data_IF_012138503024
#
_entry.id   IF_012138503024
#
_cell.length_a   1.000
_cell.length_b   1.000
_cell.length_c   1.000
_cell.angle_alpha   90.00
_cell.angle_beta   90.00
_cell.angle_gamma   90.00
#
_symmetry.space_group_name_H-M   'P 1'
#
loop_
_entity.id
_entity.type
_entity.pdbx_description
1 polymer ?
#
# COMPACT_ATOMS: atom_id res chain seq x y z
N UNK A 1 2.35 8.58 4.11
CA UNK A 1 3.09 9.93 3.95
C UNK A 1 2.81 10.37 2.38
N UNK A 2 2.56 9.31 1.13
CA UNK A 2 2.13 9.40 -0.49
C UNK A 2 0.72 10.40 0.00
N UNK A 3 -0.13 10.18 0.70
CA UNK A 3 -1.06 10.90 0.47
C UNK A 3 -1.10 12.47 0.79
N UNK A 4 -0.21 12.65 1.90
CA UNK A 4 0.66 14.44 2.00
C UNK A 4 1.03 14.65 0.66
N UNK A 5 2.16 13.84 0.19
CA UNK A 5 2.41 14.41 -0.76
C UNK A 5 1.60 14.54 -2.18
N UNK A 6 0.73 13.72 -2.49
CA UNK A 6 0.43 14.44 -3.82
C UNK A 6 -0.97 14.94 -3.08
N UNK A 7 -1.45 15.55 -2.28
CA UNK A 7 -2.34 16.53 -1.73
C UNK A 7 -1.27 18.23 -1.89
N UNK A 8 -0.01 18.16 -1.75
CA UNK A 8 0.84 19.67 -2.02
C UNK A 8 0.75 19.61 -3.69
N UNK A 9 1.63 18.62 -4.16
CA UNK A 9 1.43 17.96 -5.81
C UNK A 9 0.48 19.39 -6.31
N UNK A 10 -1.23 18.21 -6.15
CA UNK A 10 -2.15 18.80 -6.66
C UNK A 10 -2.36 20.65 -6.75
N UNK A 11 -2.43 20.90 -5.03
CA UNK A 11 -1.80 22.35 -4.46
C UNK A 11 -0.94 23.17 -5.39
N UNK A 12 0.47 22.46 -5.36
CA UNK A 12 1.22 23.10 -6.07
C UNK A 12 0.46 23.63 -8.07
N UNK A 13 0.04 22.46 -8.38
CA UNK A 13 -0.51 22.42 -9.96
C UNK A 13 -1.65 23.68 -9.78
N UNK A 14 -2.51 23.86 -8.71
CA UNK A 14 -3.39 24.91 -9.14
C UNK A 14 -3.29 26.45 -8.52
N UNK A 15 -2.26 26.20 -7.60
CA UNK A 15 -1.48 27.39 -7.35
C UNK A 15 -0.87 27.98 -8.57
N UNK A 16 -0.28 27.06 -9.54
CA UNK A 16 0.41 27.61 -11.17
C UNK A 16 -1.08 28.05 -11.85
N UNK A 17 -1.69 27.26 -12.16
CA UNK A 17 -2.80 27.69 -13.14
C UNK A 17 -3.43 28.97 -12.54
N UNK A 18 -3.67 29.06 -11.08
CA UNK A 18 -4.43 30.46 -10.66
C UNK A 18 -3.49 31.38 -10.70
N UNK A 19 -2.07 31.62 -10.97
CA UNK A 19 -1.28 32.42 -11.08
C UNK A 19 -1.41 33.18 -12.94
N UNK A 20 -2.37 32.08 -13.78
CA UNK A 20 -2.97 32.76 -15.04
C UNK A 20 -3.70 33.12 -15.06
N UNK A 21 -5.18 32.96 -14.60
CA UNK A 21 -5.72 33.34 -14.44
C UNK A 21 -6.64 34.04 -13.28
N UNK A 22 -6.30 35.46 -13.90
CA UNK A 22 -6.83 36.69 -12.64
C UNK A 22 -8.51 36.75 -11.80
N UNK A 23 -8.93 35.72 -11.84
CA UNK A 23 -10.63 36.31 -11.37
C UNK A 23 -10.81 34.87 -10.21
N UNK A 24 -10.86 35.35 -9.07
CA UNK A 24 -11.23 34.76 -7.63
C UNK A 24 -11.79 33.39 -8.05
N UNK A 25 -10.26 32.78 -7.32
CA UNK A 25 -10.55 31.05 -7.27
C UNK A 25 -10.26 31.32 -5.57
N UNK A 26 -11.22 30.84 -5.16
CA UNK A 26 -11.61 30.65 -3.99
C UNK A 26 -10.71 29.82 -3.30
N UNK A 27 -10.22 30.06 -1.65
CA UNK A 27 -8.79 29.43 -1.28
C UNK A 27 -8.83 28.19 -1.39
N UNK A 28 -9.49 26.98 -2.12
CA UNK A 28 -9.82 25.90 -1.62
C UNK A 28 -8.37 24.56 -1.40
N UNK A 29 -8.66 23.96 -0.58
CA UNK A 29 -7.78 23.15 -0.09
C UNK A 29 -7.71 22.28 -1.19
N UNK A 30 -6.44 21.85 -1.83
CA UNK A 30 -6.48 20.74 -2.59
C UNK A 30 -7.31 19.66 -2.07
N UNK A 31 -7.63 18.22 -2.94
CA UNK A 31 -8.27 17.25 -2.28
C UNK A 31 -8.31 15.98 -3.89
N UNK A 32 -8.54 14.87 -3.32
CA UNK A 32 -8.56 13.90 -3.94
C UNK A 32 -9.71 13.21 -3.45
N UNK A 33 -10.42 12.40 -4.69
CA UNK A 33 -11.31 10.92 -4.58
C UNK A 33 -10.91 10.19 -3.36
N UNK A 34 -11.68 10.04 -2.76
CA UNK A 34 -11.08 8.75 -1.47
C UNK A 34 -10.72 7.20 -2.33
N UNK A 35 -11.17 6.87 -3.00
CA UNK A 35 -10.36 5.74 -4.06
C UNK A 35 -9.40 5.94 -4.67
N UNK A 36 -8.81 6.94 -4.89
CA UNK A 36 -7.84 7.57 -5.15
C UNK A 36 -6.49 7.52 -3.85
N UNK A 37 -7.19 8.10 -2.64
CA UNK A 37 -6.63 8.09 -1.87
C UNK A 37 -6.14 6.82 -0.81
N UNK A 38 -7.21 5.77 -1.37
CA UNK A 38 -7.19 4.51 -0.95
C UNK A 38 -6.29 4.03 -1.89
N UNK A 39 -5.55 3.60 -2.77
CA UNK A 39 -5.01 3.47 -3.97
C UNK A 39 -3.40 4.02 -3.59
N UNK A 40 -3.73 5.35 -3.45
CA UNK A 40 -2.23 6.28 -3.18
C UNK A 40 -1.60 5.45 -1.82
N UNK A 41 -2.44 4.95 -0.72
CA UNK A 41 -2.41 4.27 0.51
C UNK A 41 -2.07 2.91 1.07
N UNK A 42 -0.94 2.62 1.37
CA UNK A 42 -0.39 0.99 1.48
C UNK A 42 -1.14 0.70 2.33
N UNK A 43 -1.54 1.58 3.60
CA UNK A 43 -2.76 1.12 4.30
C UNK A 43 -4.38 2.00 4.50
N UNK A 44 -4.93 1.83 3.67
CA UNK A 44 -6.79 2.46 3.56
C UNK A 44 -7.22 2.31 4.52
N UNK A 45 -7.28 1.47 5.37
CA UNK A 45 -7.87 1.51 7.16
C UNK A 45 -7.64 2.63 7.65
N UNK A 46 -6.37 3.44 7.50
CA UNK A 46 -6.05 4.34 8.22
C UNK A 46 -6.48 5.69 7.60
N UNK A 47 -7.14 5.80 6.68
CA UNK A 47 -8.10 7.25 6.27
C UNK A 47 -9.52 7.48 7.37
N UNK A 48 -10.07 6.33 7.76
CA UNK A 48 -10.57 6.98 9.16
C UNK A 48 -10.58 7.44 10.37
N UNK A 49 -8.90 7.20 10.64
CA UNK A 49 -8.32 7.26 11.52
C UNK A 49 -7.49 8.91 11.74
N UNK A 50 -7.00 9.14 10.42
CA UNK A 50 -6.77 10.04 10.38
C UNK A 50 -7.73 11.55 10.23
N UNK A 51 -8.71 11.15 9.60
CA UNK A 51 -9.85 11.97 9.70
C UNK A 51 -10.52 12.01 11.63
N UNK A 52 -10.23 11.36 12.26
CA UNK A 52 -10.72 11.31 13.26
C UNK A 52 -9.75 12.08 14.71
N UNK A 53 -8.49 12.03 14.14
CA UNK A 53 -7.07 12.97 14.53
C UNK A 53 -7.27 14.54 13.76
N UNK A 54 -8.17 14.78 13.01
CA UNK A 54 -8.17 16.27 12.47
C UNK A 54 -6.70 16.28 11.42
N UNK A 55 -6.17 15.55 11.38
CA UNK A 55 -4.66 15.29 10.06
C UNK A 55 -5.24 15.61 8.50
N UNK A 56 -6.86 14.65 8.10
CA UNK A 56 -7.18 15.01 6.55
C UNK A 56 -8.80 15.61 7.12
N UNK A 57 -9.35 15.52 6.38
CA UNK A 57 -10.75 16.06 6.37
C UNK A 57 -11.14 14.98 4.98
N UNK A 58 -12.53 14.55 5.58
CA UNK A 58 -13.30 13.51 4.45
C UNK A 58 -14.41 14.12 4.26
N UNK A 59 -15.03 14.59 3.08
CA UNK A 59 -16.37 15.40 2.90
C UNK A 59 -17.27 14.51 2.73
N UNK A 60 -18.45 15.30 2.47
CA UNK A 60 -19.88 14.21 2.13
C UNK A 60 -19.62 13.54 0.47
N UNK A 61 -18.99 14.70 -0.36
CA UNK A 61 -18.84 13.96 -1.48
C UNK A 61 -17.64 13.17 -1.51
N UNK A 62 -17.06 12.46 -0.45
CA UNK A 62 -16.05 11.44 -0.45
C UNK A 62 -14.77 12.40 -0.99
N UNK A 63 -14.30 13.86 -0.78
CA UNK A 63 -13.21 14.19 -1.05
C UNK A 63 -12.44 14.19 0.21
N UNK A 64 -11.22 13.80 0.47
CA UNK A 64 -9.94 13.90 0.87
C UNK A 64 -9.27 14.89 0.92
N UNK A 65 -9.19 16.06 2.32
CA UNK A 65 -8.51 17.06 2.03
C UNK A 65 -7.70 17.39 3.58
N UNK A 66 -6.78 18.04 3.18
CA UNK A 66 -5.99 18.22 4.66
C UNK A 66 -6.79 19.07 5.68
N UNK A 67 -6.88 18.80 7.25
CA UNK A 67 -8.25 19.34 8.11
C UNK A 67 -8.10 20.70 8.01
N UNK A 68 -7.19 21.13 7.43
CA UNK A 68 -7.05 23.16 7.82
C UNK A 68 -6.23 23.22 6.93
N UNK A 69 -5.60 24.50 6.64
CA UNK A 69 -4.68 25.31 5.91
C UNK A 69 -3.41 25.25 6.36
N UNK A 70 -3.37 24.98 7.62
CA UNK A 70 -2.70 25.01 8.61
C UNK A 70 -2.00 23.37 8.29
N UNK A 71 -2.84 22.60 8.63
CA UNK A 71 -2.38 21.33 7.86
C UNK A 71 -1.31 21.15 6.68
N UNK A 72 -2.51 21.71 5.53
CA UNK A 72 -1.65 21.65 4.38
C UNK A 72 -0.50 22.17 4.23
N UNK A 73 0.17 23.52 4.78
CA UNK A 73 1.22 24.36 5.26
C UNK A 73 1.95 23.33 5.70
N UNK A 74 1.54 22.55 7.08
CA UNK A 74 2.56 21.12 7.18
C UNK A 74 3.19 20.61 6.88
N UNK A 75 1.87 19.85 5.97
CA UNK A 75 2.38 19.02 4.51
C UNK A 75 3.28 19.80 3.37
N UNK A 76 3.02 20.90 2.82
CA UNK A 76 3.87 21.47 2.74
C UNK A 76 5.79 21.29 2.79
N UNK A 77 5.40 21.78 3.99
CA UNK A 77 7.04 22.00 4.95
C UNK A 77 7.39 21.25 4.80
N UNK A 78 6.85 19.57 5.65
CA UNK A 78 7.03 18.30 5.31
C UNK A 78 8.09 17.92 4.07
N UNK A 79 7.18 17.88 2.88
CA UNK A 79 7.13 17.72 1.90
C UNK A 79 8.53 17.98 1.02
N UNK A 80 8.56 19.19 1.02
CA UNK A 80 9.55 20.24 1.07
C UNK A 80 11.09 20.11 1.67
N UNK A 81 10.99 19.51 2.51
CA UNK A 81 11.89 18.86 3.92
C UNK A 81 13.31 18.86 2.84
N UNK A 82 14.22 18.76 3.36
CA UNK A 82 15.60 18.22 2.86
C UNK A 82 15.76 16.83 2.80
N UNK A 83 16.13 16.00 2.04
CA UNK A 83 16.00 14.74 2.37
C UNK A 83 14.70 13.93 1.96
N UNK A 84 13.31 14.45 2.17
CA UNK A 84 11.97 13.16 2.80
C UNK A 84 11.72 13.04 0.94
N UNK A 85 12.31 13.45 -0.22
CA UNK A 85 11.85 12.76 -1.21
C UNK A 85 12.46 11.49 -1.41
N UNK A 86 14.11 11.70 -0.95
CA UNK A 86 14.89 10.33 -1.50
C UNK A 86 14.52 9.25 0.14
N UNK A 87 14.15 10.01 1.29
CA UNK A 87 13.69 8.33 2.23
C UNK A 87 12.36 8.23 1.55
N UNK A 88 11.28 8.65 1.40
CA UNK A 88 9.84 8.26 0.74
C UNK A 88 10.26 7.53 -0.68
N UNK A 89 11.30 7.84 -1.34
CA UNK A 89 11.52 6.51 -2.66
C UNK A 89 12.17 5.13 -2.06
N UNK A 90 13.09 5.43 -0.80
CA UNK A 90 13.84 4.32 -0.12
C UNK A 90 12.88 3.70 0.54
N UNK A 91 12.24 4.04 1.20
CA UNK A 91 10.90 3.24 1.48
C UNK A 91 10.08 2.22 0.39
N UNK A 92 9.54 3.07 -0.71
CA UNK A 92 8.49 2.42 -1.64
C UNK A 92 9.97 1.41 -2.16
N UNK A 93 10.87 1.37 -2.47
CA UNK A 93 12.37 0.71 -3.32
C UNK A 93 11.92 -0.75 -1.78
N UNK A 94 11.89 -0.58 -1.14
CA UNK A 94 12.26 -1.61 0.01
C UNK A 94 11.11 -2.21 0.34
N UNK A 95 9.72 -1.59 0.06
CA UNK A 95 8.48 -2.27 -0.11
C UNK A 95 8.17 -2.85 -0.97
N UNK A 96 8.65 -2.66 -2.54
CA UNK A 96 8.58 -3.51 -3.85
C UNK A 96 9.48 -4.73 -3.69
N UNK A 97 10.61 -4.22 -3.06
CA UNK A 97 11.66 -5.76 -2.79
C UNK A 97 10.98 -6.37 -1.82
N UNK A 98 10.05 -6.32 -0.70
CA UNK A 98 9.55 -7.06 0.30
C UNK A 98 8.66 -8.16 -0.52
N UNK A 99 7.40 -7.27 -1.57
CA UNK A 99 6.38 -7.91 -2.27
C UNK A 99 6.83 -8.42 -3.12
N UNK A 100 8.38 -8.53 -3.69
CA UNK A 100 8.57 -9.30 -4.94
C UNK A 100 9.11 -10.62 -4.16
N UNK A 101 10.01 -10.46 -3.13
CA UNK A 101 10.18 -11.59 -2.05
C UNK A 101 9.00 -12.56 -1.66
N UNK A 102 8.04 -11.82 -1.27
CA UNK A 102 6.90 -12.85 -1.05
C UNK A 102 6.56 -13.32 -2.01
N UNK A 103 5.98 -12.79 -3.38
CA UNK A 103 5.51 -13.52 -4.05
C UNK A 103 6.28 -14.77 -4.67
N UNK A 104 7.45 -14.81 -4.59
CA UNK A 104 8.28 -15.85 -4.91
C UNK A 104 8.52 -16.95 -4.13
N UNK A 105 8.06 -16.66 -3.12
CA UNK A 105 8.00 -18.15 -1.56
C UNK A 105 6.26 -18.48 -1.74
N UNK A 106 5.51 -17.88 -2.15
CA UNK A 106 4.15 -18.33 -2.78
C UNK A 106 4.15 -19.26 -3.54
N UNK A 107 4.69 -19.19 -4.67
CA UNK A 107 5.02 -19.36 -5.90
C UNK A 107 5.87 -20.72 -5.82
N UNK A 108 6.65 -21.08 -5.11
CA UNK A 108 7.55 -22.59 -4.92
C UNK A 108 6.80 -23.03 -3.68
N UNK A 109 5.61 -22.37 -2.86
CA UNK A 109 4.65 -23.71 -2.26
C UNK A 109 3.75 -23.79 -2.89
N UNK A 110 3.27 -23.02 -4.14
CA UNK A 110 2.35 -23.89 -4.99
C UNK A 110 3.05 -25.18 -5.77
N UNK A 111 4.47 -24.75 -6.34
CA UNK A 111 4.77 -25.54 -7.07
C UNK A 111 5.17 -27.18 -6.28
N UNK A 112 5.31 -27.05 -5.27
CA UNK A 112 5.01 -28.21 -4.20
C UNK A 112 3.96 -28.76 -3.31
N UNK A 113 2.71 -28.02 -3.57
CA UNK A 113 1.71 -28.53 -3.10
C UNK A 113 0.75 -28.60 -4.24
N UNK A 114 1.10 -28.84 -5.59
CA UNK A 114 -0.35 -29.57 -6.68
C UNK A 114 0.66 -30.97 -7.38
N UNK A 115 1.64 -31.03 -7.08
CA UNK A 115 2.13 -32.24 -7.48
C UNK A 115 2.24 -33.65 -6.95
N UNK A 116 2.63 -34.63 -7.51
CA UNK A 116 3.31 -36.39 -6.52
C UNK A 116 4.80 -36.20 -7.05
N UNK A 117 5.81 -36.08 -5.46
CA UNK A 117 7.22 -36.00 -5.81
C UNK A 117 7.74 -37.52 -5.57
N UNK A 118 8.40 -37.94 -6.43
CA UNK A 118 9.43 -39.01 -6.67
C UNK A 118 10.88 -38.45 -5.09
N UNK A 119 10.87 -38.86 -3.93
CA UNK A 119 11.76 -38.48 -3.43
C UNK A 119 12.59 -40.31 -2.88
N UNK A 120 13.60 -40.34 -3.74
CA UNK A 120 15.16 -41.07 -3.61
C UNK A 120 16.03 -41.29 -2.68
N UNK A 121 15.24 -41.62 -1.91
CA UNK A 121 16.50 -41.45 -0.32
C UNK A 121 17.51 -42.54 -1.14
N UNK A 122 19.35 -42.67 -0.94
CA UNK A 122 19.86 -43.66 -1.28
C UNK A 122 19.91 -44.71 -0.12
N UNK A 123 19.20 -46.03 -0.57
CA UNK A 123 19.06 -46.85 1.12
C UNK A 123 20.56 -47.66 1.55
N UNK A 124 20.21 -48.15 2.38
CA UNK A 124 21.85 -48.40 3.46
C UNK A 124 22.47 -49.53 2.51
N UNK A 125 22.00 -50.44 1.33
CA UNK A 125 22.10 -51.29 0.19
C UNK A 125 22.60 -51.09 -0.89
N UNK A 126 22.41 -49.65 -0.97
CA UNK A 126 22.69 -49.29 -2.45
C UNK A 126 21.25 -49.26 -3.44
N UNK A 127 20.37 -50.00 -3.25
CA UNK A 127 18.57 -49.71 -3.92
C UNK A 127 18.48 -48.58 -3.94
N UNK A 128 17.82 -48.27 -4.94
CA UNK A 128 16.70 -47.23 -4.75
C UNK A 128 15.41 -47.46 -4.73
N UNK A 129 15.28 -46.86 -3.00
CA UNK A 129 13.99 -47.07 -2.59
C UNK A 129 12.89 -45.90 -3.65
N UNK A 130 11.53 -46.00 -3.88
CA UNK A 130 11.06 -44.93 -4.55
C UNK A 130 9.45 -44.70 -3.33
N UNK A 131 9.41 -43.71 -2.80
CA UNK A 131 8.53 -43.30 -1.76
C UNK A 131 7.77 -42.10 -2.83
N UNK A 132 6.34 -42.51 -3.03
CA UNK A 132 5.42 -41.43 -2.73
C UNK A 132 4.31 -40.76 -1.43
N UNK A 133 5.01 -39.52 -2.11
CA UNK A 133 4.08 -38.18 -1.31
C UNK A 133 2.85 -38.25 -1.42
N UNK A 134 1.64 -38.46 -0.98
CA UNK A 134 0.10 -38.19 -0.94
C UNK A 134 -0.13 -37.38 -0.11
N UNK A 135 -0.98 -35.99 -0.80
CA UNK A 135 -1.04 -35.12 0.32
C UNK A 135 -2.41 -35.53 1.30
N UNK A 136 -2.30 -35.81 2.38
CA UNK A 136 -3.65 -35.70 3.13
C UNK A 136 -4.79 -34.68 3.12
N UNK A 137 -5.40 -35.31 2.83
CA UNK A 137 -6.66 -34.16 2.89
C UNK A 137 -7.13 -33.50 4.18
N UNK A 138 -6.31 -32.04 3.98
CA UNK A 138 -6.47 -31.49 5.58
C UNK A 138 -8.21 -30.75 5.75
N UNK A 139 -9.07 -31.51 5.65
CA UNK A 139 -10.41 -30.82 6.18
C UNK A 139 -10.36 -29.72 7.08
N UNK A 140 -10.67 -28.40 6.81
CA UNK A 140 -10.62 -27.17 7.03
C UNK A 140 -11.94 -26.90 7.43
N UNK A 141 -12.78 -27.18 8.21
CA UNK A 141 -13.80 -26.93 8.76
C UNK A 141 -13.92 -24.91 9.76
N UNK A 142 -14.24 -24.46 9.43
CA UNK A 142 -14.90 -22.90 9.80
C UNK A 142 -16.26 -23.07 10.38
N UNK A 143 -16.25 -23.30 11.54
CA UNK A 143 -17.87 -23.24 12.00
C UNK A 143 -17.59 -21.79 12.77
N UNK A 144 -18.53 -20.60 11.92
CA UNK A 144 -19.03 -19.38 12.52
C UNK A 144 -20.02 -19.62 13.45
N UNK A 145 -19.96 -19.52 14.72
CA UNK A 145 -21.05 -19.54 15.78
C UNK A 145 -20.95 -18.13 15.66
N UNK A 146 -22.54 -17.57 15.26
CA UNK A 146 -23.56 -16.24 15.41
C UNK A 146 -23.78 -16.09 17.38
#
# INVERSE_FOLDING_TARGET
MTLAKALVDIGNAHDRLASIHSGCTELELPGIPIHEAQELMTRADFLPKLDQMNIIAIDAHGIVRAGSMRMQNAFRAISNGSGFAARLQDTKDRLDELESLGRTTELTLKDLTTGQYEVGLPGLNGGREKFYIRKAEDQYHWIYKY
#
